data_IF_376875328839
#
_entry.id   IF_376875328839
#
_cell.length_a   1.000
_cell.length_b   1.000
_cell.length_c   1.000
_cell.angle_alpha   90.00
_cell.angle_beta   90.00
_cell.angle_gamma   90.00
#
_symmetry.space_group_name_H-M   'P 1'
#
loop_
_entity.id
_entity.type
_entity.pdbx_description
1 polymer ?
#
# COMPACT_ATOMS: atom_id res chain seq x y z
N UNK A 1 -27.75 -33.66 -18.64
CA UNK A 1 -26.89 -33.81 -18.30
C UNK A 1 -25.32 -34.26 -18.65
N UNK A 2 -24.80 -32.85 -19.02
CA UNK A 2 -23.31 -33.14 -19.78
C UNK A 2 -22.10 -34.27 -19.39
N UNK A 3 -22.04 -35.15 -20.02
CA UNK A 3 -20.76 -36.19 -20.39
C UNK A 3 -19.70 -35.89 -19.66
N UNK A 4 -18.86 -34.67 -19.72
CA UNK A 4 -17.78 -34.60 -19.61
C UNK A 4 -17.46 -34.30 -18.40
N UNK A 5 -18.23 -34.05 -17.55
CA UNK A 5 -17.70 -34.33 -16.04
C UNK A 5 -17.24 -35.56 -15.46
N UNK A 6 -17.33 -36.59 -15.89
CA UNK A 6 -16.84 -38.00 -15.61
C UNK A 6 -15.71 -38.23 -16.20
N UNK A 7 -15.12 -38.01 -17.07
CA UNK A 7 -13.42 -38.11 -17.12
C UNK A 7 -12.84 -37.28 -16.12
N UNK A 8 -13.27 -36.26 -15.37
CA UNK A 8 -12.82 -35.43 -14.93
C UNK A 8 -11.52 -35.61 -13.66
N UNK A 9 -12.49 -36.23 -12.43
CA UNK A 9 -11.62 -37.10 -11.69
C UNK A 9 -10.52 -38.14 -11.12
N UNK A 10 -10.21 -38.33 -12.46
CA UNK A 10 -9.30 -39.98 -12.47
C UNK A 10 -7.65 -39.16 -13.26
N UNK A 11 -7.86 -38.21 -13.47
CA UNK A 11 -6.83 -37.63 -14.72
C UNK A 11 -5.50 -37.09 -13.44
N UNK A 12 -4.47 -37.78 -13.86
CA UNK A 12 -3.36 -37.51 -13.05
C UNK A 12 -2.60 -35.92 -13.38
N UNK A 13 -2.51 -35.83 -14.93
CA UNK A 13 -2.40 -34.39 -15.36
C UNK A 13 -3.38 -33.11 -14.72
N UNK A 14 -4.89 -33.79 -14.53
CA UNK A 14 -5.24 -32.58 -13.57
C UNK A 14 -4.96 -32.40 -12.13
N UNK A 15 -4.96 -33.30 -11.80
CA UNK A 15 -4.46 -33.19 -9.94
C UNK A 15 -2.89 -32.23 -10.09
N UNK A 16 -2.06 -32.69 -11.39
CA UNK A 16 -0.50 -31.56 -11.17
C UNK A 16 -0.99 -30.38 -11.14
N UNK A 17 -1.48 -29.96 -11.98
CA UNK A 17 -2.05 -28.34 -12.36
C UNK A 17 -2.76 -28.11 -10.96
N UNK A 18 -3.60 -28.93 -10.69
CA UNK A 18 -4.51 -27.90 -9.60
C UNK A 18 -3.37 -27.91 -8.35
N UNK A 19 -2.62 -28.79 -8.30
CA UNK A 19 -2.08 -28.49 -7.13
C UNK A 19 -0.60 -27.76 -6.92
N UNK A 20 -0.13 -27.67 -8.54
CA UNK A 20 0.72 -26.43 -8.51
C UNK A 20 0.20 -25.29 -8.51
N UNK A 21 -1.09 -24.99 -9.01
CA UNK A 21 -1.63 -23.45 -8.98
C UNK A 21 -2.31 -23.64 -7.95
N UNK A 22 -2.63 -24.71 -6.95
CA UNK A 22 -2.97 -23.91 -5.34
C UNK A 22 -1.69 -23.50 -4.84
N UNK A 23 -0.24 -24.13 -5.12
CA UNK A 23 0.73 -23.89 -4.29
C UNK A 23 1.24 -22.76 -4.44
N UNK A 24 1.09 -22.34 -6.10
CA UNK A 24 1.50 -20.93 -6.65
C UNK A 24 0.72 -19.77 -6.10
N UNK A 25 -0.70 -20.13 -6.08
CA UNK A 25 -1.52 -18.94 -5.44
C UNK A 25 -1.03 -18.56 -4.35
N UNK A 26 -0.87 -20.15 -3.03
CA UNK A 26 -0.47 -19.61 -1.69
C UNK A 26 0.95 -18.63 -1.93
N UNK A 27 2.10 -19.41 -2.36
CA UNK A 27 3.37 -18.81 -1.98
C UNK A 27 2.97 -17.13 -2.17
N UNK A 28 2.18 -17.04 -3.65
CA UNK A 28 1.97 -15.27 -4.44
C UNK A 28 1.06 -14.52 -2.98
N UNK A 29 0.12 -15.37 -2.45
CA UNK A 29 -0.45 -14.97 -1.26
C UNK A 29 0.05 -14.25 -0.52
N UNK A 30 1.13 -15.23 0.38
CA UNK A 30 1.93 -14.74 1.80
C UNK A 30 3.26 -13.64 1.08
N UNK A 31 3.76 -13.93 0.09
CA UNK A 31 4.62 -12.97 -0.62
C UNK A 31 4.16 -11.58 -1.05
N UNK A 32 2.62 -11.55 -1.44
CA UNK A 32 2.19 -10.34 -1.85
C UNK A 32 1.43 -9.67 -0.70
N UNK A 33 0.63 -10.57 0.73
CA UNK A 33 0.48 -9.99 1.94
C UNK A 33 1.53 -9.11 2.43
N UNK A 34 3.19 -9.80 2.58
CA UNK A 34 4.10 -9.38 3.22
C UNK A 34 4.24 -8.32 2.73
N UNK A 35 4.76 -8.14 1.27
CA UNK A 35 4.93 -6.83 0.42
C UNK A 35 4.25 -5.76 0.98
N UNK A 36 2.75 -6.25 0.78
CA UNK A 36 1.66 -5.11 1.18
C UNK A 36 1.69 -4.67 2.99
N UNK A 37 1.84 -5.35 3.63
CA UNK A 37 1.95 -5.03 4.80
C UNK A 37 3.88 -3.82 4.94
N UNK A 38 4.56 -4.67 5.07
CA UNK A 38 5.64 -3.99 4.90
C UNK A 38 5.99 -2.13 4.56
N UNK A 39 5.23 -2.70 3.18
CA UNK A 39 5.19 -0.77 2.24
C UNK A 39 3.79 -0.10 3.26
N UNK A 40 2.92 -0.59 3.44
CA UNK A 40 1.70 0.35 4.24
C UNK A 40 2.27 0.57 5.65
N UNK A 41 2.96 -0.34 6.10
CA UNK A 41 3.75 -0.16 7.82
C UNK A 41 4.70 1.03 7.37
N UNK A 42 5.74 1.16 6.37
CA UNK A 42 7.07 1.65 5.72
C UNK A 42 6.36 3.19 5.46
N UNK A 43 5.35 3.04 4.33
CA UNK A 43 4.71 4.57 4.01
C UNK A 43 4.18 5.51 5.54
N UNK A 44 3.29 4.45 6.30
CA UNK A 44 2.31 5.17 7.47
C UNK A 44 3.70 5.68 8.42
N UNK A 45 4.42 5.10 8.49
CA UNK A 45 5.94 5.41 9.10
C UNK A 45 6.64 6.75 9.55
N UNK A 46 6.90 6.71 8.07
CA UNK A 46 8.14 7.67 7.16
C UNK A 46 7.23 8.67 7.26
N UNK A 47 5.96 8.81 6.88
CA UNK A 47 4.94 10.03 6.67
C UNK A 47 4.45 10.72 8.07
N UNK A 48 4.26 9.51 9.18
CA UNK A 48 4.36 10.14 10.20
C UNK A 48 5.12 11.20 11.17
N UNK A 49 6.70 10.10 10.88
CA UNK A 49 7.83 10.99 11.18
C UNK A 49 8.27 12.40 10.35
N UNK A 50 7.97 12.22 9.28
CA UNK A 50 8.54 13.48 8.49
C UNK A 50 7.58 14.68 9.08
N UNK A 51 6.08 14.18 9.02
CA UNK A 51 5.27 15.14 9.48
C UNK A 51 5.68 16.15 11.07
N UNK A 52 5.77 14.96 11.60
CA UNK A 52 6.89 15.76 13.20
C UNK A 52 7.86 16.48 13.01
N UNK A 53 8.77 15.75 11.89
CA UNK A 53 10.16 16.46 12.05
C UNK A 53 9.78 18.28 11.60
N UNK A 54 8.94 18.26 10.81
CA UNK A 54 7.97 19.45 9.93
C UNK A 54 7.66 20.08 10.64
N UNK A 55 6.50 19.64 11.55
CA UNK A 55 6.03 20.55 12.43
C UNK A 55 6.74 21.28 13.21
N UNK A 56 7.62 20.10 14.30
CA UNK A 56 8.24 20.72 15.53
C UNK A 56 9.64 22.00 14.70
N UNK A 57 10.08 21.96 13.50
CA UNK A 57 11.20 22.66 12.83
C UNK A 57 9.87 23.96 12.55
N UNK A 58 8.81 24.01 12.33
CA UNK A 58 8.03 25.49 11.80
C UNK A 58 7.41 25.83 12.68
N UNK A 59 6.88 25.20 14.50
CA UNK A 59 6.17 25.74 15.10
C UNK A 59 7.30 26.66 16.16
N UNK A 60 8.49 25.70 16.15
CA UNK A 60 9.74 26.17 16.57
C UNK A 60 10.36 27.69 15.66
N UNK A 61 10.59 27.64 14.40
CA UNK A 61 10.66 28.89 13.61
C UNK A 61 9.42 30.07 13.94
N UNK A 62 8.29 29.58 14.09
CA UNK A 62 7.04 30.55 14.33
C UNK A 62 7.13 30.95 15.62
N UNK A 63 7.71 30.50 17.18
CA UNK A 63 8.38 30.51 17.95
C UNK A 63 8.98 31.59 18.19
N UNK A 64 10.51 31.25 17.74
CA UNK A 64 11.73 31.77 17.37
C UNK A 64 11.10 33.70 17.11
N UNK A 65 10.20 33.64 15.69
CA UNK A 65 9.96 34.82 14.82
C UNK A 65 9.29 35.61 15.68
N UNK A 66 8.15 35.23 16.42
CA UNK A 66 7.27 35.72 17.80
C UNK A 66 8.10 36.37 18.88
N UNK A 67 9.31 35.95 19.64
CA UNK A 67 10.21 36.54 19.90
C UNK A 67 10.39 37.38 19.64
N UNK A 68 11.02 37.70 18.60
CA UNK A 68 12.15 39.06 17.89
C UNK A 68 11.03 40.13 17.64
N UNK A 69 9.75 39.81 17.75
CA UNK A 69 8.12 40.73 17.97
C UNK A 69 7.92 41.40 19.49
N UNK A 70 8.77 40.45 20.60
CA UNK A 70 8.08 41.22 21.66
C UNK A 70 8.45 42.24 21.63
N UNK A 71 7.07 43.27 22.39
CA UNK A 71 7.64 44.94 22.84
C UNK A 71 7.02 45.65 21.40
N UNK A 72 6.75 44.87 20.50
CA UNK A 72 6.28 45.76 18.80
C UNK A 72 4.77 45.49 19.24
N UNK A 73 4.19 46.75 18.20
CA UNK A 73 2.66 46.53 18.28
C UNK A 73 2.39 45.03 17.55
N UNK A 74 0.83 45.57 17.43
CA UNK A 74 0.08 44.64 16.91
C UNK A 74 -0.20 44.41 15.54
N UNK A 75 0.42 45.38 14.84
CA UNK A 75 0.37 45.10 13.40
C UNK A 75 1.54 44.19 13.11
N UNK A 76 2.55 44.27 14.04
CA UNK A 76 3.75 43.55 13.41
C UNK A 76 3.57 42.13 13.42
N UNK A 77 3.27 41.95 15.14
CA UNK A 77 2.75 40.27 15.62
C UNK A 77 1.60 39.77 14.47
N UNK A 78 0.53 40.95 14.11
CA UNK A 78 -0.47 39.82 13.33
C UNK A 78 0.59 39.92 11.83
N UNK A 79 1.68 40.16 11.45
CA UNK A 79 2.40 40.10 10.02
C UNK A 79 3.19 39.10 10.25
N UNK A 80 3.94 38.93 11.55
CA UNK A 80 4.56 37.21 12.06
C UNK A 80 3.58 36.41 11.55
N UNK A 81 2.43 35.88 12.40
CA UNK A 81 1.12 35.00 11.86
C UNK A 81 0.78 34.82 11.18
N UNK A 82 0.47 36.06 10.31
CA UNK A 82 0.11 36.15 8.47
C UNK A 82 1.58 35.09 7.87
N UNK A 83 2.44 35.68 8.28
CA UNK A 83 3.47 34.99 7.21
C UNK A 83 3.82 33.43 7.70
N UNK A 84 3.86 33.25 9.02
CA UNK A 84 3.80 31.75 9.68
C UNK A 84 2.71 31.32 8.60
N UNK A 85 1.78 31.17 8.57
CA UNK A 85 0.38 30.67 8.10
C UNK A 85 0.62 30.56 6.80
N UNK A 86 1.19 31.59 5.68
CA UNK A 86 1.16 31.63 4.74
C UNK A 86 2.34 30.64 3.70
N UNK A 87 3.73 30.56 4.76
CA UNK A 87 4.69 30.05 4.80
C UNK A 87 4.44 28.57 4.68
N UNK A 88 3.86 28.19 5.52
CA UNK A 88 3.50 26.60 6.39
C UNK A 88 2.11 25.81 5.31
N UNK A 89 1.24 27.00 5.05
CA UNK A 89 0.55 26.04 4.66
C UNK A 89 0.47 25.91 3.22
N UNK A 90 -0.02 24.98 2.41
CA UNK A 90 -0.71 24.83 1.17
C UNK A 90 -1.54 25.26 0.33
N UNK A 91 -0.98 25.78 -0.59
CA UNK A 91 -2.43 26.82 -1.51
C UNK A 91 -3.45 26.01 -1.85
N UNK A 92 -3.51 24.40 -1.34
CA UNK A 92 -4.65 23.50 -2.02
C UNK A 92 -4.77 23.32 -0.99
N UNK A 93 -6.26 22.28 -0.85
CA UNK A 93 -6.99 21.65 0.32
C UNK A 93 -7.66 20.54 -0.17
N UNK A 94 -6.32 19.71 -0.51
CA UNK A 94 -6.30 18.83 -1.84
C UNK A 94 -5.54 17.39 -0.72
N UNK A 95 -5.09 16.39 -1.27
CA UNK A 95 -4.40 15.38 -1.19
C UNK A 95 -3.06 15.55 -0.31
N UNK A 96 -2.37 16.71 -0.37
CA UNK A 96 -1.45 17.17 0.10
C UNK A 96 -1.40 18.15 1.08
N UNK A 97 -2.86 18.29 1.37
CA UNK A 97 -3.28 19.71 2.18
C UNK A 97 -2.16 19.81 3.45
N UNK A 98 -1.66 20.98 4.07
CA UNK A 98 -0.84 21.56 4.99
C UNK A 98 -1.23 22.56 5.87
N UNK A 99 -1.89 22.28 6.75
CA UNK A 99 -2.75 23.32 7.42
C UNK A 99 -2.13 24.10 8.43
N UNK A 100 -2.67 25.09 8.80
CA UNK A 100 -2.17 25.77 10.17
C UNK A 100 -3.27 26.67 10.88
N UNK A 101 -3.47 26.26 11.97
CA UNK A 101 -4.32 26.97 12.92
C UNK A 101 -3.69 27.34 14.60
N UNK A 102 -4.21 28.55 14.73
CA UNK A 102 -3.72 29.52 15.82
C UNK A 102 -4.94 28.75 16.80
N UNK A 103 -5.09 28.92 17.92
CA UNK A 103 -6.06 28.84 18.67
C UNK A 103 -5.81 29.31 20.29
N UNK A 104 -6.61 30.36 20.77
CA UNK A 104 -6.27 30.81 21.64
C UNK A 104 -6.63 29.83 23.20
N UNK A 105 -5.56 29.58 24.05
CA UNK A 105 -6.00 28.84 24.96
C UNK A 105 -6.79 28.96 25.87
N UNK A 106 -7.88 28.32 26.04
CA UNK A 106 -8.89 28.49 27.24
C UNK A 106 -8.10 28.83 28.58
N UNK A 107 -9.09 29.87 29.13
CA UNK A 107 -8.64 30.22 30.28
C UNK A 107 -7.50 31.82 29.44
N UNK A 108 -7.64 32.23 28.88
CA UNK A 108 -7.18 33.24 27.97
C UNK A 108 -7.69 34.43 27.66
N UNK A 109 -7.96 35.47 28.33
CA UNK A 109 -8.50 36.90 28.89
C UNK A 109 -8.21 37.82 28.21
N UNK A 110 -7.60 38.31 27.83
CA UNK A 110 -7.01 38.90 26.41
C UNK A 110 -7.71 39.51 25.96
N UNK A 111 -7.68 40.57 25.37
CA UNK A 111 -8.65 41.73 24.67
C UNK A 111 -8.12 41.57 23.17
N UNK A 112 -7.24 41.30 22.85
CA UNK A 112 -6.08 41.25 21.55
C UNK A 112 -6.57 39.29 20.94
N UNK A 113 -7.18 39.58 20.19
CA UNK A 113 -7.24 38.09 19.63
C UNK A 113 -6.79 38.37 17.96
N UNK A 114 -5.76 36.57 17.95
CA UNK A 114 -5.02 36.36 16.71
C UNK A 114 -5.01 34.62 16.49
N UNK A 115 -6.81 34.40 16.81
CA UNK A 115 -7.07 32.70 16.38
C UNK A 115 -7.31 33.47 14.98
N UNK A 116 -6.63 31.99 14.37
CA UNK A 116 -6.85 32.02 13.20
C UNK A 116 -6.53 30.26 12.60
N UNK A 117 -7.10 30.35 11.12
CA UNK A 117 -7.38 28.95 10.44
C UNK A 117 -6.90 29.46 9.18
N UNK A 118 -5.90 28.13 8.30
CA UNK A 118 -5.86 28.33 6.99
C UNK A 118 -6.41 27.57 6.35
N UNK A 119 -6.79 28.31 4.87
CA UNK A 119 -7.90 27.67 3.98
C UNK A 119 -9.42 27.37 4.52
N UNK A 120 -9.71 28.32 5.56
CA UNK A 120 -10.96 27.95 5.93
C UNK A 120 -11.31 26.66 6.53
N UNK A 121 -10.32 26.34 7.33
CA UNK A 121 -10.51 24.64 8.20
C UNK A 121 -10.86 25.36 9.50
N UNK A 122 -12.25 24.44 9.63
CA UNK A 122 -13.02 24.86 10.89
C UNK A 122 -12.35 24.80 12.14
N UNK A 123 -12.09 25.80 12.95
CA UNK A 123 -11.73 25.20 14.44
C UNK A 123 -11.88 24.04 15.17
N UNK A 124 -13.42 23.42 15.18
CA UNK A 124 -13.80 22.08 15.40
C UNK A 124 -12.96 20.59 14.84
N UNK A 125 -12.36 20.90 14.01
CA UNK A 125 -10.76 19.75 13.28
C UNK A 125 -9.93 19.28 14.40
N UNK A 126 -10.24 20.42 15.10
CA UNK A 126 -8.84 20.10 16.84
C UNK A 126 -10.26 19.32 17.63
N UNK A 127 -9.83 18.64 18.43
CA UNK A 127 -10.77 17.75 19.69
C UNK A 127 -10.04 18.13 20.67
N UNK A 128 -10.83 18.52 21.63
CA UNK A 128 -10.71 18.93 22.92
C UNK A 128 -9.70 18.12 23.87
N UNK A 129 -9.45 16.46 23.47
CA UNK A 129 -8.70 15.81 23.77
C UNK A 129 -7.10 16.30 23.57
N UNK A 130 -7.11 16.81 22.44
CA UNK A 130 -5.81 17.42 21.62
C UNK A 130 -5.35 18.41 21.85
N UNK A 131 -6.10 19.20 22.51
CA UNK A 131 -6.07 20.45 22.79
C UNK A 131 -5.55 20.41 24.13
N UNK A 132 -6.45 19.63 24.98
CA UNK A 132 -5.86 19.13 26.68
C UNK A 132 -4.62 18.61 26.75
N UNK A 133 -4.15 17.71 25.89
CA UNK A 133 -2.91 17.02 25.53
C UNK A 133 -1.57 18.04 25.28
N UNK A 134 -2.32 19.03 24.84
CA UNK A 134 -1.05 20.03 24.21
C UNK A 134 -0.48 21.44 25.12
N UNK A 135 -1.90 21.77 26.01
CA UNK A 135 -1.71 22.57 27.66
C UNK A 135 -0.92 21.68 28.39
N UNK A 136 -1.16 20.41 28.43
CA UNK A 136 -0.57 19.64 29.38
C UNK A 136 0.87 19.59 29.90
N UNK A 137 1.28 19.52 28.19
CA UNK A 137 2.82 18.95 28.17
C UNK A 137 3.59 20.30 27.50
N UNK A 138 4.96 20.14 28.11
CA UNK A 138 5.69 21.32 26.78
C UNK A 138 5.88 21.14 25.48
N UNK A 139 6.25 19.05 25.56
CA UNK A 139 5.95 18.48 24.18
C UNK A 139 5.14 18.68 23.16
N UNK A 140 5.00 18.16 21.97
CA UNK A 140 3.90 18.10 21.27
C UNK A 140 2.27 17.18 21.06
N UNK A 141 1.57 17.77 21.38
CA UNK A 141 0.53 16.49 20.82
C UNK A 141 0.34 15.94 19.36
N UNK A 142 0.04 15.33 19.45
CA UNK A 142 -0.46 14.45 18.02
C UNK A 142 -1.71 13.75 18.38
N UNK A 143 -2.35 14.07 17.72
CA UNK A 143 -3.17 12.84 17.32
C UNK A 143 -4.18 12.75 15.50
N UNK A 144 -4.31 11.95 15.52
CA UNK A 144 -5.36 11.79 13.99
C UNK A 144 -6.81 12.31 14.29
N UNK A 145 -7.27 13.37 13.67
CA UNK A 145 -8.45 14.22 13.10
C UNK A 145 -8.91 14.41 11.57
N UNK A 146 -10.63 14.60 12.07
CA UNK A 146 -11.06 14.48 10.86
C UNK A 146 -10.97 16.66 10.02
N UNK A 147 -9.79 16.86 9.24
CA UNK A 147 -9.98 18.45 8.75
C UNK A 147 -11.25 18.50 8.29
N UNK A 148 -12.03 19.12 8.96
CA UNK A 148 -13.31 20.31 8.53
C UNK A 148 -13.06 21.34 7.80
N UNK A 149 -13.46 21.51 6.74
CA UNK A 149 -13.25 23.12 5.73
C UNK A 149 -14.83 23.39 6.22
N UNK A 150 -14.48 24.81 6.11
CA UNK A 150 -15.60 25.47 6.29
C UNK A 150 -17.33 25.23 4.91
N UNK A 151 -16.22 24.90 3.66
CA UNK A 151 -16.81 24.56 2.58
C UNK A 151 -17.81 22.89 2.54
N UNK A 152 -17.40 22.19 3.77
CA UNK A 152 -18.41 20.64 3.98
C UNK A 152 -17.58 19.85 3.58
N UNK A 153 -16.61 20.16 2.93
CA UNK A 153 -15.32 18.77 2.50
C UNK A 153 -14.48 18.38 4.09
N UNK A 154 -14.74 17.14 4.29
CA UNK A 154 -13.87 16.22 5.11
C UNK A 154 -12.76 15.89 4.65
N UNK A 155 -11.64 15.66 5.21
CA UNK A 155 -10.44 14.52 5.14
C UNK A 155 -10.11 14.06 6.45
N UNK A 156 -9.16 13.10 6.36
CA UNK A 156 -8.55 12.31 7.44
C UNK A 156 -7.32 13.27 7.09
N UNK A 157 -6.64 13.64 8.88
CA UNK A 157 -5.40 14.54 9.03
C UNK A 157 -4.89 13.76 10.17
N UNK A 158 -3.69 14.35 10.55
CA UNK A 158 -2.52 14.35 11.29
C UNK A 158 -2.36 15.93 11.94
N UNK A 159 -3.05 16.20 13.24
CA UNK A 159 -2.65 16.84 13.66
C UNK A 159 -1.58 16.92 14.75
N UNK A 160 -0.89 17.64 14.73
CA UNK A 160 0.31 18.53 15.84
C UNK A 160 0.13 19.42 16.50
N UNK A 161 0.27 19.92 17.46
CA UNK A 161 0.23 20.93 18.33
C UNK A 161 1.22 21.08 18.82
N UNK A 162 1.15 22.36 19.69
CA UNK A 162 2.29 22.63 20.85
C UNK A 162 1.65 24.28 21.41
N UNK A 163 1.83 24.23 22.42
CA UNK A 163 1.19 25.68 23.25
C UNK A 163 2.14 26.75 22.72
N UNK A 164 2.41 27.91 22.70
CA UNK A 164 2.82 29.05 22.31
C UNK A 164 2.40 30.21 22.94
N UNK A 165 3.38 31.01 22.83
CA UNK A 165 3.11 32.31 23.62
C UNK A 165 2.54 33.34 22.67
N UNK A 166 2.32 34.00 22.38
CA UNK A 166 1.91 35.08 21.54
C UNK A 166 1.87 36.90 22.43
N UNK A 167 2.87 37.51 22.11
CA UNK A 167 3.33 38.61 22.34
C UNK A 167 1.50 39.79 22.78
N UNK A 168 1.29 40.43 23.87
CA UNK A 168 0.42 41.01 23.98
C UNK A 168 -1.34 39.99 23.72
N UNK A 169 -1.22 39.16 23.56
CA UNK A 169 -2.28 37.95 23.31
C UNK A 169 -2.17 36.72 24.70
N UNK A 170 -1.04 36.37 24.80
CA UNK A 170 -1.06 35.51 26.04
C UNK A 170 -0.11 34.13 25.61
N UNK A 171 -1.20 33.31 26.12
CA UNK A 171 -1.14 31.64 25.45
C UNK A 171 -1.95 31.46 24.99
N UNK A 172 -1.41 30.68 24.05
CA UNK A 172 -2.12 30.41 22.54
C UNK A 172 -1.44 28.39 21.66
N UNK A 173 -2.36 28.12 21.35
CA UNK A 173 -1.98 26.72 20.57
C UNK A 173 -1.52 26.89 19.52
N UNK A 174 -0.28 26.51 18.55
CA UNK A 174 -0.17 26.52 17.30
C UNK A 174 -0.26 24.93 16.46
N UNK A 175 -1.03 25.13 15.83
CA UNK A 175 -1.63 23.01 15.33
C UNK A 175 -0.68 23.07 13.77
N UNK A 176 -0.45 22.13 13.64
CA UNK A 176 -0.27 21.91 11.75
C UNK A 176 -0.61 20.45 11.57
N UNK A 177 -1.46 20.76 10.66
CA UNK A 177 -2.39 19.42 10.31
C UNK A 177 -2.31 18.95 8.93
N UNK A 178 -1.59 17.77 8.42
CA UNK A 178 -0.96 17.17 7.16
C UNK A 178 -2.63 16.29 7.30
N UNK A 179 -3.10 16.38 5.93
CA UNK A 179 -3.85 15.49 5.14
C UNK A 179 -2.89 14.04 4.71
N UNK A 180 -3.97 13.34 4.91
CA UNK A 180 -3.78 11.63 4.85
C UNK A 180 -4.59 10.99 3.67
N UNK A 181 -5.32 12.15 2.76
CA UNK A 181 -5.81 11.46 1.54
C UNK A 181 -5.09 10.88 0.62
N UNK A 182 -3.76 11.51 0.27
CA UNK A 182 -2.87 11.15 -0.66
C UNK A 182 -2.47 9.14 -0.43
N UNK A 183 -2.45 8.76 0.66
CA UNK A 183 -1.79 7.55 1.98
C UNK A 183 -2.43 6.33 0.94
N UNK A 184 -3.40 6.57 0.80
CA UNK A 184 -4.57 5.79 0.03
C UNK A 184 -4.38 5.54 -1.66
N UNK A 185 -4.42 6.26 -1.98
CA UNK A 185 -4.51 6.33 -3.82
C UNK A 185 -2.89 5.74 -4.02
N UNK A 186 -2.20 6.05 -3.93
CA UNK A 186 -0.53 5.27 -3.64
C UNK A 186 -0.79 3.56 -3.42
N UNK A 187 -1.15 3.21 -2.69
CA UNK A 187 -1.22 2.15 -1.94
C UNK A 187 -2.26 1.52 -2.54
N UNK A 188 -3.40 2.30 -3.43
CA UNK A 188 -4.33 1.52 -4.17
C UNK A 188 -3.84 1.08 -5.92
N UNK A 189 -2.89 1.61 -5.84
CA UNK A 189 -2.49 1.87 -7.56
C UNK A 189 -1.16 0.22 -7.18
N UNK A 190 -0.61 0.60 -6.19
CA UNK A 190 0.70 -0.45 -5.98
C UNK A 190 -0.20 -1.55 -5.43
N UNK A 191 -1.61 -1.78 -4.81
CA UNK A 191 -2.44 -2.92 -4.48
C UNK A 191 -2.69 -3.72 -6.07
N UNK A 192 -3.39 -2.89 -7.08
CA UNK A 192 -3.72 -2.90 -7.95
C UNK A 192 -3.06 -3.47 -8.65
N UNK A 193 -1.40 -3.26 -9.24
CA UNK A 193 -0.77 -3.59 -10.11
C UNK A 193 -0.09 -5.27 -9.05
N UNK A 194 0.05 -5.06 -7.99
CA UNK A 194 0.52 -6.46 -7.19
C UNK A 194 -0.58 -7.26 -7.97
N UNK A 195 -1.42 -7.24 -7.75
CA UNK A 195 -3.01 -7.80 -7.72
C UNK A 195 -3.00 -8.55 -9.33
N UNK A 196 -3.00 -7.65 -10.11
CA UNK A 196 -2.93 -7.89 -12.09
C UNK A 196 -1.50 -8.80 -11.96
N UNK A 197 -0.17 -8.45 -11.60
CA UNK A 197 0.76 -9.36 -11.40
C UNK A 197 0.54 -10.80 -11.19
N UNK A 198 0.05 -10.69 -9.68
CA UNK A 198 -0.46 -12.53 -9.33
C UNK A 198 -1.00 -12.96 -10.03
N UNK A 199 -2.20 -12.41 -10.91
CA UNK A 199 -3.20 -13.03 -12.19
C UNK A 199 -2.23 -13.80 -13.05
N UNK A 200 -1.12 -12.28 -13.92
CA UNK A 200 -0.73 -12.97 -14.82
C UNK A 200 0.63 -14.24 -14.39
N UNK A 201 1.28 -14.09 -13.43
CA UNK A 201 2.08 -15.22 -12.83
C UNK A 201 0.85 -16.47 -12.91
N UNK A 202 -0.26 -16.53 -12.19
CA UNK A 202 -0.68 -17.87 -12.13
C UNK A 202 -1.72 -18.41 -13.34
N UNK A 203 -1.41 -17.66 -14.21
CA UNK A 203 -2.05 -17.74 -15.55
C UNK A 203 -0.62 -18.23 -16.02
N UNK A 204 0.33 -17.91 -16.10
CA UNK A 204 1.48 -18.30 -17.13
C UNK A 204 1.92 -19.65 -16.27
N UNK A 205 2.09 -19.99 -14.85
CA UNK A 205 2.32 -21.51 -14.05
C UNK A 205 1.13 -22.19 -15.11
N UNK A 206 -0.21 -21.97 -15.00
CA UNK A 206 -0.94 -22.77 -15.54
C UNK A 206 -0.58 -23.13 -17.04
N UNK A 207 -0.44 -22.04 -18.00
CA UNK A 207 -0.14 -22.34 -19.25
C UNK A 207 1.04 -23.37 -19.30
N UNK A 208 2.52 -22.71 -19.11
CA UNK A 208 3.65 -23.54 -18.83
C UNK A 208 3.28 -24.96 -18.54
N UNK A 209 2.49 -25.42 -17.28
CA UNK A 209 2.29 -26.72 -16.28
C UNK A 209 1.47 -27.80 -17.44
N UNK A 210 1.03 -26.85 -18.69
CA UNK A 210 -0.41 -27.49 -19.46
C UNK A 210 0.54 -27.90 -20.55
N UNK A 211 1.51 -27.08 -21.39
CA UNK A 211 2.23 -27.28 -22.21
C UNK A 211 3.39 -28.70 -21.19
N UNK A 212 4.27 -28.99 -20.57
CA UNK A 212 4.89 -29.59 -20.09
C UNK A 212 3.92 -31.18 -20.27
N UNK A 213 2.70 -31.20 -19.58
CA UNK A 213 1.94 -31.89 -19.97
C UNK A 213 1.64 -32.72 -20.63
N UNK A 214 1.35 -31.65 -22.12
CA UNK A 214 1.40 -32.20 -23.04
C UNK A 214 2.75 -32.39 -23.75
N UNK A 215 3.34 -31.81 -23.96
CA UNK A 215 5.01 -32.67 -24.67
C UNK A 215 5.84 -33.37 -24.07
N UNK A 216 5.48 -33.88 -22.69
CA UNK A 216 6.74 -34.85 -22.08
C UNK A 216 5.70 -35.89 -21.33
N UNK A 217 4.84 -35.26 -19.96
CA UNK A 217 3.88 -36.43 -19.47
C UNK A 217 3.00 -37.24 -20.32
N UNK A 218 2.27 -36.49 -21.51
CA UNK A 218 1.21 -37.38 -22.45
C UNK A 218 2.40 -38.61 -23.25
N UNK A 219 3.34 -38.30 -23.84
CA UNK A 219 4.51 -39.23 -24.78
C UNK A 219 4.93 -39.99 -23.97
N UNK A 220 5.61 -39.85 -22.75
CA UNK A 220 6.03 -40.78 -21.86
C UNK A 220 4.89 -41.91 -21.61
N UNK A 221 3.85 -41.42 -21.23
CA UNK A 221 2.83 -42.00 -21.02
C UNK A 221 2.18 -43.26 -21.84
N UNK A 222 2.43 -42.83 -23.60
CA UNK A 222 1.75 -43.50 -24.26
C UNK A 222 2.89 -44.77 -24.60
N UNK A 223 4.36 -44.45 -24.58
CA UNK A 223 5.85 -44.78 -24.40
C UNK A 223 5.31 -46.02 -23.25
N UNK A 224 5.03 -45.74 -22.09
CA UNK A 224 5.43 -46.74 -21.17
C UNK A 224 3.95 -48.14 -21.24
N UNK A 225 2.50 -47.42 -21.96
CA UNK A 225 1.86 -48.27 -22.45
C UNK A 225 2.01 -49.44 -23.42
N UNK A 226 2.98 -48.63 -24.67
CA UNK A 226 3.49 -49.53 -25.29
C UNK A 226 4.29 -50.48 -25.16
N UNK A 227 5.51 -50.45 -24.03
CA UNK A 227 6.31 -51.14 -23.71
C UNK A 227 6.17 -52.57 -22.77
N UNK A 228 4.98 -52.19 -22.26
CA UNK A 228 4.41 -53.08 -21.20
C UNK A 228 2.73 -54.03 -22.04
N UNK A 229 2.43 -53.86 -23.20
CA UNK A 229 2.16 -54.84 -23.83
C UNK A 229 3.09 -55.03 -24.82
N UNK A 230 4.01 -54.79 -25.63
CA UNK A 230 5.03 -56.05 -25.61
C UNK A 230 5.70 -56.60 -24.89
N UNK A 231 6.14 -56.61 -23.45
CA UNK A 231 6.25 -57.62 -22.47
C UNK A 231 5.01 -58.33 -22.04
N UNK A 232 3.64 -58.09 -22.62
CA UNK A 232 2.53 -59.48 -22.41
C UNK A 232 2.78 -60.25 -23.34
N UNK A 233 3.51 -60.12 -24.54
CA UNK A 233 3.90 -60.83 -25.75
C UNK A 233 3.25 -60.05 -27.14
N UNK A 234 2.47 -59.13 -27.00
CA UNK A 234 2.03 -58.71 -28.08
C UNK A 234 3.16 -57.85 -28.76
N UNK A 235 3.91 -58.48 -29.80
CA UNK A 235 4.95 -57.88 -30.69
C UNK A 235 4.24 -57.11 -31.72
N UNK A 236 3.68 -57.04 -32.42
CA UNK A 236 3.11 -56.14 -33.14
C UNK A 236 2.49 -54.78 -33.13
N UNK A 237 2.31 -53.85 -31.61
CA UNK A 237 2.71 -52.49 -31.33
C UNK A 237 4.25 -51.93 -32.04
N UNK A 238 3.97 -51.03 -33.07
CA UNK A 238 5.33 -49.86 -32.63
C UNK A 238 4.52 -48.71 -31.85
N UNK A 239 6.17 -48.16 -31.47
CA UNK A 239 6.04 -46.84 -31.01
C UNK A 239 5.47 -45.67 -31.82
N UNK A 240 4.94 -44.98 -31.93
CA UNK A 240 4.49 -43.68 -33.29
C UNK A 240 5.82 -42.62 -32.74
N UNK A 241 6.68 -42.41 -33.74
CA UNK A 241 7.59 -41.24 -33.60
C UNK A 241 7.21 -39.84 -34.24
N UNK A 242 6.87 -39.33 -33.78
CA UNK A 242 6.10 -37.75 -34.03
C UNK A 242 7.12 -36.73 -33.96
N UNK A 243 8.23 -36.68 -32.82
CA UNK A 243 9.16 -35.52 -32.46
C UNK A 243 10.72 -36.35 -33.12
N UNK A 244 11.20 -35.13 -33.31
CA UNK A 244 12.82 -35.37 -33.60
C UNK A 244 14.05 -35.42 -32.35
N UNK A 245 13.18 -35.22 -30.72
CA UNK A 245 13.93 -34.80 -29.63
C UNK A 245 14.51 -35.71 -29.03
N UNK A 246 15.19 -36.32 -27.75
CA UNK A 246 15.47 -36.94 -27.59
C UNK A 246 14.20 -38.59 -27.45
N UNK A 247 12.71 -37.87 -26.66
CA UNK A 247 11.93 -39.09 -26.90
C UNK A 247 11.63 -39.96 -27.99
N UNK A 248 12.02 -39.06 -29.46
CA UNK A 248 12.02 -39.47 -30.39
C UNK A 248 13.27 -40.69 -30.64
N UNK A 249 14.44 -40.11 -30.16
CA UNK A 249 15.55 -41.77 -30.17
C UNK A 249 15.22 -42.69 -29.49
N UNK A 250 14.71 -42.44 -28.22
CA UNK A 250 14.04 -43.24 -27.47
C UNK A 250 13.19 -44.85 -28.63
N UNK A 251 12.05 -43.84 -29.18
CA UNK A 251 10.55 -44.46 -29.63
C UNK A 251 11.62 -45.50 -30.95
N UNK A 252 12.33 -45.19 -31.47
CA UNK A 252 13.31 -45.57 -32.76
C UNK A 252 14.60 -46.76 -32.05
N UNK A 253 14.94 -46.66 -30.65
CA UNK A 253 15.51 -47.82 -30.56
C UNK A 253 15.08 -48.82 -29.88
N UNK A 254 13.80 -48.52 -29.18
CA UNK A 254 12.62 -49.66 -29.08
C UNK A 254 12.27 -50.05 -30.78
N UNK A 255 11.50 -49.89 -31.73
CA UNK A 255 11.25 -50.33 -32.67
C UNK A 255 12.29 -51.01 -33.09
N UNK A 256 13.78 -50.62 -32.99
CA UNK A 256 14.38 -51.50 -33.61
C UNK A 256 14.92 -52.73 -32.92
N UNK A 257 14.59 -53.30 -31.55
CA UNK A 257 14.50 -53.75 -30.17
C UNK A 257 13.00 -54.83 -31.10
N UNK A 258 12.15 -54.60 -30.92
CA UNK A 258 10.85 -54.81 -31.98
C UNK A 258 11.33 -55.93 -33.14
N UNK A 259 11.96 -54.93 -34.03
CA UNK A 259 12.04 -55.56 -35.33
C UNK A 259 13.29 -56.81 -35.55
N UNK A 260 13.97 -57.18 -34.23
CA UNK A 260 15.08 -58.04 -33.99
C UNK A 260 14.52 -59.26 -33.16
N UNK A 261 13.79 -59.00 -32.97
CA UNK A 261 12.81 -60.51 -32.35
C UNK A 261 11.53 -61.33 -33.25
#
# INVERSE_FOLDING_TARGET
MNPYFFRFRNSLALKVIVSTVLLSVGVIYIAGSALNSQLSAGIKKVNRQSSIVEARSTIFSAQYRLLLVQGENNAAVRKVISNVISSATSLTSNENAREVVFLRSPGNTKSIDYEITSNLVDPSSIPDFLSTKVRKSSDIGISYVKIQYISGLQIPGLAIGQKISIPNAGQYEMYMIFSLANQNTTLKLIQRYLFLTGIALILLIGLITWLVIRQVVRPVRHAALVATQFTAGNFSERLEVRSQDEIAKLGKAFNEMAESL
#
